data_IF_630644489345
#
_entry.id   IF_630644489345
#
_cell.length_a   1.000
_cell.length_b   1.000
_cell.length_c   1.000
_cell.angle_alpha   90.00
_cell.angle_beta   90.00
_cell.angle_gamma   90.00
#
_symmetry.space_group_name_H-M   'P 1'
#
loop_
_entity.id
_entity.type
_entity.pdbx_description
1 polymer ?
#
# COMPACT_ATOMS: atom_id res chain seq x y z
N UNK A 1 -59.02 4.05 -34.03
CA UNK A 1 -58.58 5.09 -35.20
C UNK A 1 -58.19 6.21 -33.81
N UNK A 2 -56.90 6.83 -34.16
CA UNK A 2 -56.07 7.77 -33.33
C UNK A 2 -56.30 8.84 -34.62
N UNK A 3 -55.66 10.11 -34.62
CA UNK A 3 -54.85 10.74 -33.87
C UNK A 3 -55.17 12.13 -33.46
N UNK A 4 -54.45 13.28 -32.38
CA UNK A 4 -53.61 14.18 -33.37
C UNK A 4 -52.74 14.67 -32.23
N UNK A 5 -51.52 14.84 -32.86
CA UNK A 5 -49.97 15.69 -31.81
C UNK A 5 -50.88 17.11 -31.99
N UNK A 6 -50.53 17.45 -30.75
CA UNK A 6 -50.22 19.08 -30.32
C UNK A 6 -48.79 19.56 -30.47
N UNK A 7 -48.95 20.93 -31.60
CA UNK A 7 -47.92 21.88 -32.20
C UNK A 7 -47.25 23.03 -31.08
N UNK A 8 -46.25 23.52 -31.35
CA UNK A 8 -44.85 23.72 -30.56
C UNK A 8 -45.44 25.45 -29.91
N UNK A 9 -44.86 25.45 -28.92
CA UNK A 9 -44.50 26.81 -28.35
C UNK A 9 -42.73 27.21 -28.33
N UNK A 10 -42.59 28.25 -29.19
CA UNK A 10 -40.45 28.58 -29.15
C UNK A 10 -40.39 29.52 -27.99
N UNK A 11 -39.46 29.33 -27.53
CA UNK A 11 -38.23 30.06 -26.28
C UNK A 11 -38.63 32.06 -26.27
N UNK A 12 -38.65 32.03 -24.84
CA UNK A 12 -37.72 33.23 -25.04
C UNK A 12 -37.06 33.20 -23.64
N UNK A 13 -35.98 33.79 -23.27
CA UNK A 13 -35.03 33.35 -22.66
C UNK A 13 -34.50 33.90 -21.63
N UNK A 14 -33.50 33.21 -20.79
CA UNK A 14 -32.13 34.36 -19.83
C UNK A 14 -31.13 32.97 -19.99
N UNK A 15 -30.39 33.69 -19.82
CA UNK A 15 -28.96 33.55 -19.89
C UNK A 15 -28.17 32.90 -18.24
N UNK A 16 -27.09 32.30 -18.33
CA UNK A 16 -26.37 32.02 -17.27
C UNK A 16 -26.48 31.00 -16.12
N UNK A 17 -25.77 29.57 -16.53
CA UNK A 17 -24.74 29.70 -15.56
C UNK A 17 -24.42 28.01 -16.61
N UNK A 18 -23.18 27.91 -17.17
CA UNK A 18 -22.51 26.47 -17.18
C UNK A 18 -21.96 26.06 -15.86
N UNK A 19 -22.90 25.91 -15.51
CA UNK A 19 -22.35 25.12 -13.88
C UNK A 19 -21.48 23.84 -14.82
N UNK A 20 -20.67 23.70 -15.06
CA UNK A 20 -19.28 23.25 -15.25
C UNK A 20 -19.08 22.66 -14.08
N UNK A 21 -19.97 21.81 -12.88
CA UNK A 21 -19.73 20.62 -11.87
C UNK A 21 -18.82 19.96 -12.15
N UNK A 22 -17.40 20.40 -12.44
CA UNK A 22 -16.67 19.35 -12.37
C UNK A 22 -16.54 18.88 -11.25
N UNK A 23 -17.83 17.84 -11.10
CA UNK A 23 -17.81 16.53 -10.52
C UNK A 23 -16.76 15.55 -10.53
N UNK A 24 -15.69 16.29 -9.32
CA UNK A 24 -14.39 15.72 -8.82
C UNK A 24 -14.95 14.45 -8.45
N UNK A 25 -15.19 13.64 -9.43
CA UNK A 25 -15.63 12.35 -8.56
C UNK A 25 -13.68 11.86 -8.52
N UNK A 26 -14.08 11.69 -6.79
CA UNK A 26 -12.58 11.66 -6.06
C UNK A 26 -13.14 9.85 -6.79
N UNK A 27 -11.96 9.72 -7.02
CA UNK A 27 -11.91 8.06 -7.48
C UNK A 27 -11.21 7.26 -6.38
N UNK A 28 -12.11 6.79 -5.92
CA UNK A 28 -11.76 5.59 -4.49
C UNK A 28 -10.42 5.10 -5.02
N UNK A 29 -9.47 5.09 -3.93
CA UNK A 29 -7.88 4.85 -3.85
C UNK A 29 -8.35 3.09 -4.28
N UNK A 30 -7.33 2.38 -5.26
CA UNK A 30 -7.21 1.44 -5.67
C UNK A 30 -6.71 -0.05 -4.01
N UNK A 31 -6.51 -0.98 -4.43
CA UNK A 31 -6.51 -1.42 -3.18
C UNK A 31 -4.90 -2.80 -3.55
N UNK A 32 -3.74 -2.56 -2.60
CA UNK A 32 -2.54 -3.17 -2.99
C UNK A 32 -3.13 -4.89 -2.98
N UNK A 33 -2.90 -5.58 -3.92
CA UNK A 33 -3.22 -7.47 -4.87
C UNK A 33 -2.01 -8.00 -3.87
N UNK A 34 -0.55 -7.89 -3.80
CA UNK A 34 -0.08 -8.32 -3.79
C UNK A 34 1.49 -7.67 -3.21
N UNK A 35 2.09 -8.75 -2.36
CA UNK A 35 3.54 -7.95 -1.58
C UNK A 35 4.53 -8.10 -2.81
N UNK A 36 5.50 -7.03 -2.38
CA UNK A 36 6.73 -7.42 -3.15
C UNK A 36 7.88 -7.65 -2.06
N UNK A 37 8.44 -8.89 -3.16
CA UNK A 37 9.26 -9.50 -2.98
C UNK A 37 10.83 -8.63 -1.49
N UNK A 38 11.16 -9.49 -1.29
CA UNK A 38 12.56 -8.48 -0.55
C UNK A 38 13.07 -8.81 -1.49
N UNK A 39 14.54 -7.27 -1.01
CA UNK A 39 15.45 -6.76 -2.09
C UNK A 39 15.19 -6.10 -3.36
N UNK A 40 13.68 -6.19 -3.72
CA UNK A 40 12.85 -5.62 -4.76
C UNK A 40 12.40 -4.33 -4.74
N UNK A 41 12.30 -3.45 -5.93
CA UNK A 41 11.67 -2.31 -6.02
C UNK A 41 10.55 -2.23 -5.74
N UNK A 42 10.11 -1.29 -4.90
CA UNK A 42 8.28 -1.11 -4.39
C UNK A 42 7.91 -0.14 -4.46
N UNK A 43 8.26 0.70 -5.37
CA UNK A 43 7.80 1.83 -5.94
C UNK A 43 8.41 2.91 -6.16
N UNK A 44 7.96 4.09 -6.42
CA UNK A 44 8.90 5.33 -7.25
C UNK A 44 8.24 5.54 -8.51
N UNK A 45 9.30 6.38 -9.28
CA UNK A 45 9.46 7.15 -10.48
C UNK A 45 10.09 5.94 -11.37
N UNK A 46 8.78 5.53 -12.17
CA UNK A 46 8.96 4.33 -13.48
C UNK A 46 8.91 2.91 -12.70
N UNK A 47 8.39 2.75 -11.76
CA UNK A 47 7.85 1.40 -11.23
C UNK A 47 6.77 1.07 -11.81
N UNK A 48 6.30 -0.24 -12.38
CA UNK A 48 5.16 -0.86 -12.87
C UNK A 48 4.56 -1.56 -11.40
N UNK A 49 3.53 -0.90 -11.56
CA UNK A 49 2.03 -1.36 -10.41
C UNK A 49 1.52 -2.00 -11.08
N UNK A 50 1.27 -2.67 -12.35
CA UNK A 50 -0.02 -3.30 -12.56
C UNK A 50 0.01 -4.65 -12.08
N UNK A 51 0.79 -5.28 -11.00
CA UNK A 51 1.33 -6.11 -10.83
C UNK A 51 0.99 -6.71 -9.21
N UNK A 52 0.59 -5.16 -8.91
CA UNK A 52 0.52 -5.14 -6.75
C UNK A 52 -0.71 -4.72 -6.81
N UNK A 53 -1.30 -3.63 -7.69
CA UNK A 53 -2.28 -2.96 -7.15
C UNK A 53 -3.46 -2.85 -8.60
N UNK A 54 -4.84 -2.57 -8.01
CA UNK A 54 -6.05 -2.45 -8.38
C UNK A 54 -6.53 -1.25 -8.35
N UNK A 55 -6.95 -0.32 -9.15
CA UNK A 55 -7.74 0.79 -9.13
C UNK A 55 -6.57 1.79 -9.30
N UNK A 56 -6.88 3.20 -8.77
CA UNK A 56 -6.28 4.43 -8.88
C UNK A 56 -5.35 4.64 -7.61
N UNK A 57 -3.76 4.60 -8.26
CA UNK A 57 -2.72 4.86 -7.12
C UNK A 57 -3.12 6.03 -6.12
N UNK A 58 -3.20 5.86 -4.74
CA UNK A 58 -3.57 6.98 -3.92
C UNK A 58 -2.35 8.68 -4.12
N UNK A 59 -1.01 7.67 -4.32
CA UNK A 59 -0.16 9.05 -4.32
C UNK A 59 0.94 8.82 -5.62
N UNK A 60 0.51 8.00 -6.35
CA UNK A 60 1.10 7.98 -7.82
C UNK A 60 2.47 7.63 -8.22
N UNK A 61 3.42 8.28 -8.52
CA UNK A 61 5.04 7.56 -8.43
C UNK A 61 5.48 7.56 -6.72
N UNK A 62 4.32 8.41 -5.69
CA UNK A 62 5.55 8.19 -4.75
C UNK A 62 4.75 6.75 -3.47
N UNK A 63 3.77 6.40 -4.39
CA UNK A 63 3.30 5.43 -3.83
C UNK A 63 3.82 3.92 -3.54
N UNK A 64 4.07 3.77 -1.80
CA UNK A 64 5.16 2.41 -1.91
C UNK A 64 4.30 1.21 -1.70
N UNK A 65 4.77 0.54 -1.83
CA UNK A 65 4.15 -1.01 -1.54
C UNK A 65 4.42 -1.86 -0.53
N UNK A 66 3.72 -2.68 0.13
CA UNK A 66 3.54 -3.30 1.08
C UNK A 66 4.76 -4.52 0.26
N UNK A 67 5.81 -4.72 1.20
CA UNK A 67 6.69 -5.81 1.06
C UNK A 67 6.63 -6.90 1.52
N UNK A 68 6.85 -8.46 1.45
CA UNK A 68 7.11 -9.22 2.36
C UNK A 68 7.03 -9.35 3.70
N UNK A 69 6.48 -9.73 4.76
CA UNK A 69 6.63 -9.53 5.91
C UNK A 69 8.46 -9.80 6.55
N UNK A 70 8.81 -8.77 7.19
CA UNK A 70 10.34 -8.17 7.63
C UNK A 70 11.03 -7.45 6.67
N UNK A 71 10.20 -6.99 5.77
CA UNK A 71 11.20 -5.81 4.82
C UNK A 71 9.73 -4.72 4.68
N UNK A 72 10.41 -3.62 4.62
CA UNK A 72 9.66 -2.16 4.66
C UNK A 72 10.09 -1.51 3.05
N UNK A 73 9.25 -0.91 2.85
CA UNK A 73 9.39 0.32 1.59
C UNK A 73 10.10 1.04 1.75
N UNK A 74 11.40 1.31 1.77
CA UNK A 74 12.21 2.73 1.87
C UNK A 74 12.95 3.50 0.69
N UNK A 75 13.05 3.98 0.72
CA UNK A 75 14.07 5.25 -0.28
C UNK A 75 15.03 4.75 0.62
N UNK A 76 16.05 4.70 -0.75
CA UNK A 76 18.03 4.56 -0.65
C UNK A 76 18.34 6.32 -0.68
N UNK A 77 18.73 6.82 0.18
CA UNK A 77 18.63 8.15 -0.24
C UNK A 77 18.70 9.10 -0.82
N UNK A 78 18.71 9.57 -1.91
CA UNK A 78 17.85 10.58 -2.63
C UNK A 78 17.37 9.97 -4.04
N UNK A 79 17.47 8.63 -4.06
CA UNK A 79 16.70 8.14 -5.01
C UNK A 79 15.28 8.22 -5.12
N UNK A 80 14.83 7.87 -6.73
CA UNK A 80 13.23 8.12 -6.81
C UNK A 80 12.75 7.00 -6.78
N UNK A 81 13.65 5.56 -6.82
CA UNK A 81 12.90 4.59 -6.55
C UNK A 81 13.29 4.26 -4.69
N UNK A 82 12.02 3.60 -4.64
CA UNK A 82 11.92 2.60 -3.47
C UNK A 82 12.10 1.25 -3.43
N UNK A 83 13.00 0.49 -2.39
CA UNK A 83 13.22 -0.92 -2.24
C UNK A 83 12.87 -1.48 -0.70
N UNK A 84 12.20 -2.54 -0.98
CA UNK A 84 12.31 -3.61 0.47
C UNK A 84 13.21 -3.71 0.67
N UNK A 85 13.84 -2.86 1.83
CA UNK A 85 14.54 -3.39 2.92
C UNK A 85 14.29 -3.93 4.13
N UNK A 86 15.33 -5.21 4.36
CA UNK A 86 15.14 -5.66 5.71
C UNK A 86 14.88 -5.18 7.16
N UNK A 87 14.51 -4.93 7.33
CA UNK A 87 13.69 -4.13 9.10
C UNK A 87 13.96 -5.20 9.75
N UNK A 88 14.78 -4.60 11.10
CA UNK A 88 15.29 -5.40 12.35
C UNK A 88 13.91 -5.03 13.33
N UNK A 89 13.68 -6.15 13.61
CA UNK A 89 12.12 -6.23 14.45
C UNK A 89 12.87 -5.59 15.84
N UNK A 90 11.58 -5.06 16.36
CA UNK A 90 12.00 -4.45 17.96
C UNK A 90 11.79 -5.77 18.99
N UNK A 91 12.64 -5.65 20.19
CA UNK A 91 12.06 -6.78 21.62
C UNK A 91 10.65 -6.78 21.35
N UNK A 92 10.76 -8.08 21.95
CA UNK A 92 8.99 -8.68 22.04
C UNK A 92 8.27 -8.20 20.65
N UNK A 93 8.67 -7.75 19.62
CA UNK A 93 7.80 -8.15 18.25
C UNK A 93 7.95 -9.64 17.75
N UNK A 94 6.71 -10.47 17.01
CA UNK A 94 6.88 -11.64 16.61
C UNK A 94 7.88 -11.73 15.51
N UNK A 95 8.98 -12.41 15.43
CA UNK A 95 9.87 -13.10 14.81
C UNK A 95 9.64 -14.11 13.62
N UNK A 96 8.76 -14.70 13.99
CA UNK A 96 8.48 -16.05 13.37
C UNK A 96 7.16 -16.81 13.88
N UNK A 97 6.80 -17.46 13.39
CA UNK A 97 5.46 -18.32 13.23
C UNK A 97 5.25 -19.39 12.27
N UNK A 98 4.04 -20.56 12.58
CA UNK A 98 3.58 -21.32 11.54
C UNK A 98 3.16 -20.66 10.28
N UNK A 99 2.65 -19.52 10.39
CA UNK A 99 1.85 -18.83 9.33
C UNK A 99 3.70 -17.82 8.55
N UNK A 100 4.67 -17.77 9.24
CA UNK A 100 6.08 -17.39 8.84
C UNK A 100 7.14 -17.81 8.11
N UNK A 101 7.31 -18.31 6.99
CA UNK A 101 8.09 -19.24 5.94
C UNK A 101 9.70 -18.71 6.37
N UNK A 102 9.46 -17.42 6.95
CA UNK A 102 11.37 -17.11 7.44
C UNK A 102 10.86 -16.49 8.42
N UNK A 103 12.07 -16.84 9.43
CA UNK A 103 12.20 -15.85 10.49
C UNK A 103 12.92 -14.68 9.98
N UNK A 104 12.26 -13.23 10.71
CA UNK A 104 12.68 -12.44 10.64
C UNK A 104 13.80 -11.78 11.29
N UNK A 105 14.98 -11.14 10.76
CA UNK A 105 15.53 -10.35 12.10
C UNK A 105 15.32 -9.59 12.89
N UNK A 106 16.24 -9.69 14.06
CA UNK A 106 15.83 -8.92 15.29
C UNK A 106 16.98 -7.83 15.40
N UNK A 107 16.37 -6.84 16.37
CA UNK A 107 17.53 -5.54 16.62
C UNK A 107 18.68 -6.17 16.95
N UNK A 108 19.90 -5.25 17.03
CA UNK A 108 20.87 -5.88 17.95
C UNK A 108 21.03 -6.04 19.21
N UNK A 109 21.64 -6.66 19.59
CA UNK A 109 21.21 -7.64 21.36
C UNK A 109 19.98 -8.38 21.30
N UNK A 110 19.40 -8.70 20.54
CA UNK A 110 18.14 -9.69 20.32
C UNK A 110 18.00 -10.80 19.27
N UNK A 111 17.50 -12.18 19.74
CA UNK A 111 17.20 -13.00 18.71
C UNK A 111 16.36 -13.73 18.43
N UNK A 112 15.88 -13.60 17.35
CA UNK A 112 14.34 -14.46 17.00
C UNK A 112 14.35 -16.01 18.12
N UNK A 113 13.44 -16.08 18.75
CA UNK A 113 13.26 -17.28 20.02
C UNK A 113 11.96 -17.55 20.27
N UNK A 114 11.65 -18.66 20.58
CA UNK A 114 10.39 -19.72 21.12
C UNK A 114 9.92 -18.91 22.05
N UNK A 115 9.27 -18.05 22.22
CA UNK A 115 8.52 -18.63 23.50
C UNK A 115 7.61 -19.17 24.15
N UNK A 116 7.97 -20.06 24.77
CA UNK A 116 6.94 -21.23 25.35
C UNK A 116 5.46 -20.32 26.00
N UNK A 117 5.61 -19.46 26.45
CA UNK A 117 3.94 -18.89 27.40
C UNK A 117 3.50 -18.07 26.08
N UNK A 118 3.44 -17.76 25.25
CA UNK A 118 2.86 -17.47 23.99
C UNK A 118 2.68 -17.89 22.91
N UNK A 119 3.45 -19.46 22.58
CA UNK A 119 3.64 -20.19 21.49
C UNK A 119 3.81 -19.05 20.18
N UNK A 120 4.56 -18.61 20.35
CA UNK A 120 5.26 -17.38 19.10
C UNK A 120 6.80 -17.39 19.21
N UNK A 121 7.05 -17.51 17.92
CA UNK A 121 8.59 -16.88 17.74
C UNK A 121 8.94 -15.59 18.02
N UNK A 122 9.37 -15.07 19.26
CA UNK A 122 9.78 -13.62 19.59
C UNK A 122 11.03 -12.87 19.21
N UNK A 123 11.19 -11.90 19.36
CA UNK A 123 12.64 -11.01 19.31
C UNK A 123 13.03 -10.70 21.06
N UNK A 124 13.62 -11.71 21.10
CA UNK A 124 13.83 -11.54 22.79
C UNK A 124 15.74 -11.48 22.62
N UNK A 125 15.89 -10.66 23.88
CA UNK A 125 17.19 -10.64 24.01
C UNK A 125 18.01 -11.90 24.41
N UNK A 126 19.54 -11.75 23.94
CA UNK A 126 20.61 -12.69 23.72
C UNK A 126 20.73 -12.80 25.40
N UNK A 127 20.57 -13.40 26.17
CA UNK A 127 21.23 -14.24 27.19
C UNK A 127 22.58 -14.24 26.98
N UNK A 128 23.46 -12.96 28.12
CA UNK A 128 25.13 -13.23 27.58
C UNK A 128 26.11 -12.35 26.88
N UNK A 129 26.22 -11.37 26.62
CA UNK A 129 27.58 -10.65 27.07
C UNK A 129 27.56 -9.76 27.79
N UNK A 130 27.97 -9.58 28.60
CA UNK A 130 29.00 -8.98 29.86
C UNK A 130 30.51 -9.07 29.32
#
# INVERSE_FOLDING_TARGET
>A
MLPAWGESSSDEGSSDLESSTDASTVEEPGDQIATVSGEQACGGEGFDYSRYWLGPLPEGNETRLSCVPGYRCEAQGSSAIFWCKQYALPTDAQCGGYMFYTFLKCVEGTVCSFDEQTNEAICLPMEGSQ
#
